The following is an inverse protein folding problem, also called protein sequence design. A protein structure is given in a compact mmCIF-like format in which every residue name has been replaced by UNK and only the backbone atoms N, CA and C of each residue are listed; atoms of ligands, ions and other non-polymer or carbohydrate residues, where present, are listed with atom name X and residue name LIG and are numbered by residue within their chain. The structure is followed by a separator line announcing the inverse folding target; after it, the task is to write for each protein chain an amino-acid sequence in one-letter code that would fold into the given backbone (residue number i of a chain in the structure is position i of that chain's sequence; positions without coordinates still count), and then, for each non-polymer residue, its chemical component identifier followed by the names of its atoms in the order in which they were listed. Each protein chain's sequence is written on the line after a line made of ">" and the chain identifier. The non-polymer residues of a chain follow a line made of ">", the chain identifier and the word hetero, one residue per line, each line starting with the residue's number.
data_IF_682801669641
#
_entry.id   IF_682801669641
#
_cell.length_a   1.000
_cell.length_b   1.000
_cell.length_c   1.000
_cell.angle_alpha   90.00
_cell.angle_beta   90.00
_cell.angle_gamma   90.00
#
_symmetry.space_group_name_H-M   'P 1'
#
loop_
_entity.id
_entity.type
_entity.pdbx_description
1 polymer ?
#
# COMPACT_ATOMS: atom_id res chain seq x y z
N UNK A 1 -36.01 4.10 1.24
CA UNK A 1 -35.98 2.81 0.77
C UNK A 1 -37.15 1.53 1.89
N UNK A 2 -36.26 1.55 2.51
CA UNK A 2 -36.86 0.41 3.17
C UNK A 2 -38.08 1.59 4.68
N UNK A 3 -38.02 2.13 5.25
CA UNK A 3 -39.31 3.05 5.60
C UNK A 3 -39.99 3.34 5.17
N UNK A 4 -39.96 3.49 3.67
CA UNK A 4 -40.66 3.98 2.66
C UNK A 4 -41.91 2.66 2.74
N UNK A 5 -41.11 1.61 2.38
CA UNK A 5 -41.63 0.16 1.67
C UNK A 5 -42.46 0.15 3.46
N UNK A 6 -41.69 0.19 4.09
CA UNK A 6 -42.57 -0.65 5.13
C UNK A 6 -43.52 0.47 5.63
N UNK A 7 -43.66 1.95 5.81
CA UNK A 7 -44.85 2.86 5.55
C UNK A 7 -45.65 2.18 4.72
N UNK A 8 -45.59 1.80 3.45
CA UNK A 8 -46.91 1.60 2.86
C UNK A 8 -47.39 0.66 2.60
N UNK A 9 -46.93 -0.59 2.89
CA UNK A 9 -47.18 -2.01 3.62
C UNK A 9 -48.20 -1.79 5.06
N UNK A 10 -47.83 -1.17 5.93
CA UNK A 10 -48.33 -0.74 7.27
C UNK A 10 -49.66 -0.36 6.94
N UNK A 11 -49.52 0.81 6.05
CA UNK A 11 -50.74 1.55 5.29
C UNK A 11 -51.62 -0.08 4.73
N UNK A 12 -51.48 -0.20 3.90
CA UNK A 12 -51.50 -1.31 3.28
C UNK A 12 -53.02 -2.61 4.17
N UNK A 13 -51.71 -2.99 5.20
CA UNK A 13 -52.25 -3.88 6.21
C UNK A 13 -53.41 -2.81 6.74
N UNK A 14 -53.09 -2.15 7.32
CA UNK A 14 -54.15 -1.18 7.98
C UNK A 14 -55.56 -1.16 7.75
N UNK A 15 -55.54 -0.57 6.51
CA UNK A 15 -56.91 -0.39 5.77
C UNK A 15 -57.55 -1.41 4.87
N UNK A 16 -56.53 -2.86 4.60
CA UNK A 16 -57.38 -4.11 4.13
C UNK A 16 -57.84 -4.90 5.36
N UNK A 17 -57.17 -4.84 6.88
CA UNK A 17 -56.97 -5.87 7.70
C UNK A 17 -58.02 -5.37 9.11
N UNK A 18 -57.84 -4.20 8.80
CA UNK A 18 -58.19 -2.79 10.21
C UNK A 18 -56.73 -3.36 11.24
N UNK A 19 -55.71 -3.91 11.08
CA UNK A 19 -54.88 -3.64 11.71
C UNK A 19 -54.10 -2.17 12.30
N UNK A 20 -53.65 -1.88 13.18
CA UNK A 20 -52.98 -0.63 14.03
C UNK A 20 -51.58 -0.94 13.91
N UNK A 21 -51.30 -1.65 12.97
CA UNK A 21 -49.42 -0.76 12.90
C UNK A 21 -49.00 -0.11 13.10
N UNK A 22 -48.35 0.25 13.34
CA UNK A 22 -47.30 1.94 13.63
C UNK A 22 -46.24 1.87 12.60
N UNK A 23 -46.85 2.48 11.28
CA UNK A 23 -45.57 2.78 10.86
C UNK A 23 -44.61 4.09 11.23
N UNK A 24 -43.12 4.10 11.51
CA UNK A 24 -42.49 4.98 11.70
C UNK A 24 -42.84 6.48 10.01
N UNK A 25 -42.91 7.64 10.48
CA UNK A 25 -42.41 8.51 9.12
C UNK A 25 -41.40 8.41 8.78
N UNK A 26 -41.84 7.72 7.22
CA UNK A 26 -40.18 8.49 6.36
C UNK A 26 -39.51 9.61 6.61
N UNK A 27 -38.47 10.30 7.25
CA UNK A 27 -37.94 10.72 6.40
C UNK A 27 -37.01 11.48 5.18
N UNK A 28 -37.85 12.38 5.11
CA UNK A 28 -37.78 12.67 3.06
C UNK A 28 -36.97 13.74 3.46
N UNK A 29 -36.07 13.89 2.72
CA UNK A 29 -34.80 15.08 2.17
C UNK A 29 -35.47 16.23 1.48
N UNK A 30 -34.47 17.44 1.43
CA UNK A 30 -35.20 18.69 1.02
C UNK A 30 -36.29 18.38 -0.74
N UNK A 31 -36.10 17.44 -1.40
CA UNK A 31 -35.92 16.71 -2.39
C UNK A 31 -37.46 16.33 -2.43
N UNK A 32 -37.93 15.76 -1.41
CA UNK A 32 -38.52 14.56 -1.52
C UNK A 32 -38.97 13.20 -1.93
N UNK A 33 -36.78 13.13 -1.78
CA UNK A 33 -36.66 11.70 -1.44
C UNK A 33 -36.26 11.08 -0.56
N UNK A 34 -36.53 9.73 0.04
CA UNK A 34 -36.17 9.41 1.58
C UNK A 34 -34.67 9.74 1.79
N UNK A 35 -35.02 10.08 3.00
CA UNK A 35 -33.56 10.50 3.44
C UNK A 35 -32.50 8.97 3.57
N UNK A 36 -31.17 9.36 2.90
CA UNK A 36 -30.42 8.23 3.17
C UNK A 36 -29.11 8.22 4.25
N UNK A 37 -29.11 7.93 5.54
CA UNK A 37 -27.94 8.85 5.91
C UNK A 37 -26.83 8.02 5.62
N UNK A 38 -26.02 9.32 5.40
CA UNK A 38 -24.94 8.88 4.83
C UNK A 38 -23.76 8.35 5.82
N UNK A 39 -23.54 6.61 5.47
CA UNK A 39 -22.43 6.09 6.39
C UNK A 39 -21.29 6.62 6.76
N UNK A 40 -20.52 7.66 5.80
CA UNK A 40 -19.58 8.38 6.07
C UNK A 40 -19.46 9.78 6.88
N UNK A 41 -19.18 9.75 7.78
CA UNK A 41 -18.99 10.75 8.93
C UNK A 41 -18.81 12.50 7.67
N UNK A 42 -19.24 13.37 8.00
CA UNK A 42 -19.19 14.41 7.27
C UNK A 42 -17.78 15.28 7.25
N UNK A 43 -16.86 14.81 8.17
CA UNK A 43 -15.31 15.07 8.23
C UNK A 43 -14.61 14.26 7.43
N UNK A 44 -15.28 13.13 7.28
CA UNK A 44 -14.52 11.94 6.46
C UNK A 44 -14.55 12.06 4.96
N UNK A 45 -15.34 12.50 4.28
CA UNK A 45 -16.70 13.09 3.16
C UNK A 45 -15.52 12.86 2.26
N UNK A 46 -14.45 13.83 2.22
CA UNK A 46 -13.26 13.97 1.70
C UNK A 46 -12.09 13.31 1.35
N UNK A 47 -11.94 12.18 2.49
CA UNK A 47 -10.77 11.25 3.27
C UNK A 47 -10.52 10.78 1.41
N UNK A 48 -10.81 9.91 0.78
CA UNK A 48 -10.51 9.50 -0.37
C UNK A 48 -9.35 10.81 -1.35
N UNK A 49 -10.55 11.66 -1.83
CA UNK A 49 -9.92 12.35 -2.14
C UNK A 49 -8.70 13.34 -1.61
N UNK A 50 -8.90 13.54 -0.63
CA UNK A 50 -7.20 14.15 0.18
C UNK A 50 -5.91 12.88 -0.05
N UNK A 51 -6.32 11.85 0.11
CA UNK A 51 -5.43 10.78 0.22
C UNK A 51 -4.67 10.53 -1.46
N UNK A 52 -5.63 10.65 -2.32
CA UNK A 52 -5.57 10.58 -3.97
C UNK A 52 -4.65 11.98 -4.12
N UNK A 53 -4.94 12.89 -3.73
CA UNK A 53 -4.32 14.22 -3.75
C UNK A 53 -2.70 14.32 -3.48
N UNK A 54 -2.55 13.89 -1.92
CA UNK A 54 -1.61 13.32 -1.05
C UNK A 54 -0.47 12.89 -2.11
N UNK A 55 -1.00 11.36 -2.33
CA UNK A 55 -0.01 10.79 -3.51
C UNK A 55 0.59 11.25 -4.50
N UNK A 56 -0.90 11.84 -4.93
CA UNK A 56 -0.15 12.67 -6.60
C UNK A 56 0.74 13.99 -6.43
N UNK A 57 0.72 14.64 -5.23
CA UNK A 57 1.52 15.95 -4.53
C UNK A 57 2.87 15.16 -4.35
N UNK A 58 2.97 14.17 -3.79
CA UNK A 58 4.17 13.25 -3.59
C UNK A 58 4.66 12.65 -4.70
N UNK A 59 4.22 12.34 -5.86
CA UNK A 59 4.79 11.82 -7.19
C UNK A 59 5.31 12.93 -8.37
N UNK A 60 4.52 14.58 -8.12
CA UNK A 60 4.74 15.46 -8.88
C UNK A 60 6.25 16.26 -8.33
N UNK A 61 6.39 16.14 -7.10
CA UNK A 61 7.36 16.38 -6.04
C UNK A 61 8.66 15.82 -5.95
N UNK A 62 8.70 14.22 -6.55
CA UNK A 62 9.69 13.63 -6.57
C UNK A 62 10.25 13.39 -8.29
N UNK A 63 9.12 13.91 -8.87
CA UNK A 63 9.48 14.08 -10.72
C UNK A 63 10.28 15.38 -10.76
N UNK A 64 9.85 16.24 -9.90
CA UNK A 64 10.78 17.49 -9.87
C UNK A 64 11.81 17.49 -9.35
N UNK A 65 12.23 16.93 -8.24
CA UNK A 65 13.34 16.54 -7.31
C UNK A 65 14.60 15.79 -8.58
N UNK A 66 13.96 15.09 -8.51
CA UNK A 66 14.55 14.02 -9.70
C UNK A 66 15.59 14.68 -10.94
N UNK A 67 14.04 15.56 -11.34
CA UNK A 67 14.63 16.33 -12.79
C UNK A 67 16.13 17.47 -12.19
N UNK A 68 15.59 18.40 -10.96
CA UNK A 68 16.96 19.18 -10.19
C UNK A 68 17.74 18.68 -10.15
N UNK A 69 18.08 17.09 -9.47
CA UNK A 69 19.46 16.15 -9.02
C UNK A 69 19.73 15.73 -10.64
N UNK A 70 19.61 15.68 -11.60
CA UNK A 70 19.88 15.13 -12.69
C UNK A 70 20.23 16.28 -13.51
N UNK A 71 20.12 18.03 -13.03
CA UNK A 71 20.59 19.19 -13.77
C UNK A 71 21.87 18.96 -13.18
N UNK A 72 22.04 19.46 -11.94
CA UNK A 72 23.42 19.54 -10.71
C UNK A 72 24.06 18.37 -10.99
N UNK A 73 24.23 16.94 -11.48
CA UNK A 73 24.71 15.98 -12.17
C UNK A 73 25.50 16.20 -13.30
N UNK A 74 24.32 17.05 -14.30
CA UNK A 74 24.85 17.10 -15.31
C UNK A 74 26.18 18.55 -15.65
N UNK A 75 25.63 19.49 -15.09
CA UNK A 75 26.10 20.73 -14.53
C UNK A 75 27.30 20.49 -13.55
N UNK A 76 27.52 19.70 -13.25
CA UNK A 76 28.87 19.31 -12.18
C UNK A 76 29.66 18.44 -13.29
N UNK A 77 29.21 17.32 -14.14
CA UNK A 77 29.88 16.46 -14.87
C UNK A 77 30.51 17.89 -16.55
N UNK A 78 29.52 18.72 -16.28
CA UNK A 78 30.24 19.77 -17.66
C UNK A 78 30.77 20.47 -17.18
N UNK A 79 31.20 20.76 -15.71
CA UNK A 79 32.62 21.90 -15.19
C UNK A 79 33.76 21.23 -14.96
N UNK A 80 33.61 20.00 -14.86
CA UNK A 80 34.71 19.08 -15.05
C UNK A 80 35.01 19.08 -16.21
N UNK A 81 34.57 18.96 -17.22
CA UNK A 81 35.22 18.84 -18.59
C UNK A 81 35.59 20.01 -18.68
N UNK A 82 35.13 20.91 -18.67
CA UNK A 82 35.73 22.38 -18.67
C UNK A 82 36.65 22.56 -18.37
N UNK A 83 36.90 22.03 -17.12
CA UNK A 83 38.43 22.21 -16.53
C UNK A 83 39.37 21.54 -17.09
N UNK A 84 39.30 20.50 -17.77
CA UNK A 84 39.82 19.38 -18.14
C UNK A 84 40.26 20.11 -19.42
N UNK A 85 39.27 21.18 -19.58
CA UNK A 85 40.01 21.64 -21.43
C UNK A 85 40.18 23.18 -20.61
N UNK A 86 41.14 23.48 -19.72
CA UNK A 86 41.61 24.63 -19.54
C UNK A 86 40.41 26.14 -19.71
N UNK A 87 39.28 25.90 -19.45
CA UNK A 87 38.41 26.88 -19.29
C UNK A 87 37.45 27.14 -17.80
N UNK A 88 38.69 27.84 -16.78
CA UNK A 88 38.09 27.43 -15.68
C UNK A 88 37.55 28.68 -15.49
N UNK A 89 36.67 30.16 -16.14
CA UNK A 89 35.91 30.46 -16.23
C UNK A 89 34.48 29.64 -16.01
N UNK A 90 34.38 29.21 -17.14
CA UNK A 90 33.51 28.35 -17.50
C UNK A 90 32.93 27.63 -16.38
N UNK A 91 33.95 26.61 -16.13
CA UNK A 91 33.80 26.15 -14.98
C UNK A 91 33.43 26.08 -13.41
N UNK A 92 33.28 27.57 -13.18
CA UNK A 92 33.13 27.78 -12.20
C UNK A 92 31.67 28.53 -12.41
N UNK A 93 31.14 28.92 -13.62
CA UNK A 93 29.82 29.49 -13.99
C UNK A 93 29.03 28.61 -13.88
N UNK A 94 28.97 27.22 -13.86
CA UNK A 94 28.45 26.06 -14.10
C UNK A 94 28.59 25.29 -12.71
N UNK A 95 29.83 25.71 -12.07
CA UNK A 95 29.33 24.97 -10.14
C UNK A 95 28.66 26.38 -9.51
N UNK A 96 28.36 27.11 -9.65
CA UNK A 96 27.76 28.20 -9.23
C UNK A 96 26.19 27.80 -9.28
N UNK A 97 25.71 27.74 -11.05
CA UNK A 97 24.74 27.33 -11.05
C UNK A 97 24.04 25.82 -10.64
N UNK A 98 25.23 24.93 -10.12
CA UNK A 98 24.83 23.94 -9.63
C UNK A 98 24.44 23.71 -8.63
N UNK A 99 25.37 25.03 -7.61
CA UNK A 99 25.10 24.63 -6.19
C UNK A 99 23.65 25.50 -5.80
N UNK A 100 23.14 26.90 -7.02
CA UNK A 100 21.78 27.00 -6.69
C UNK A 100 20.72 26.64 -7.08
N UNK A 101 21.02 25.17 -8.23
CA UNK A 101 19.92 24.18 -7.90
C UNK A 101 20.14 23.28 -6.82
N UNK A 102 20.77 22.86 -6.70
CA UNK A 102 21.39 21.86 -5.20
C UNK A 102 20.85 22.26 -4.51
N UNK A 103 20.36 23.99 -3.90
CA UNK A 103 19.86 24.66 -3.03
C UNK A 103 18.84 24.53 -3.02
N UNK A 104 18.04 23.94 -4.01
CA UNK A 104 16.49 24.15 -4.26
C UNK A 104 15.98 22.89 -3.75
N UNK A 105 16.91 21.93 -4.09
CA UNK A 105 16.47 20.72 -4.11
C UNK A 105 16.56 20.08 -2.17
N UNK A 106 14.95 19.93 -1.99
CA UNK A 106 14.88 18.90 -0.30
C UNK A 106 16.14 18.23 -0.36
N UNK A 107 16.33 18.42 1.20
CA UNK A 107 17.45 17.95 1.70
C UNK A 107 17.45 16.30 2.28
N UNK A 108 16.24 16.22 2.43
CA UNK A 108 15.81 14.31 2.16
C UNK A 108 15.74 13.64 0.80
N UNK A 109 15.86 14.60 -0.59
CA UNK A 109 16.54 13.70 -1.41
C UNK A 109 17.82 13.43 -1.61
N UNK A 110 18.98 14.55 -1.12
CA UNK A 110 20.23 14.21 -1.26
C UNK A 110 20.32 13.28 0.31
N UNK A 111 19.90 13.20 0.99
CA UNK A 111 20.52 12.22 1.83
C UNK A 111 20.22 10.63 1.12
N UNK A 112 19.04 10.19 0.66
CA UNK A 112 18.56 9.10 -0.07
C UNK A 112 19.48 8.81 -0.87
N UNK A 113 20.16 9.95 -1.76
CA UNK A 113 21.31 9.60 -2.83
C UNK A 113 22.21 9.01 -2.05
N UNK A 114 22.86 9.68 -0.70
CA UNK A 114 23.67 9.42 -0.25
C UNK A 114 24.28 8.21 0.19
N UNK A 115 22.67 8.03 1.30
CA UNK A 115 22.59 6.40 1.34
C UNK A 115 22.16 5.46 0.31
N UNK A 116 21.68 5.52 -0.51
CA UNK A 116 21.54 4.33 -1.87
C UNK A 116 22.91 3.48 -1.89
N UNK A 117 23.80 4.01 -1.94
CA UNK A 117 25.24 3.32 -1.94
C UNK A 117 25.52 1.90 -1.14
N UNK A 118 25.48 2.81 0.30
CA UNK A 118 25.22 1.19 1.17
C UNK A 118 23.88 0.30 1.38
N UNK A 119 22.97 0.92 0.81
CA UNK A 119 21.55 0.45 0.62
C UNK A 119 21.50 -0.75 -0.37
N UNK A 120 22.00 -0.24 -1.81
CA UNK A 120 22.61 -1.02 -2.77
C UNK A 120 23.32 -2.30 -2.29
N UNK A 121 24.26 -2.38 -2.06
CA UNK A 121 25.47 -2.74 -1.45
C UNK A 121 24.82 -4.01 0.05
N UNK A 122 23.78 -3.71 1.01
CA UNK A 122 23.22 -5.08 1.66
C UNK A 122 22.43 -5.44 1.11
N UNK A 123 22.02 -4.58 -0.36
CA UNK A 123 20.98 -5.41 -0.95
C UNK A 123 21.66 -6.72 -2.05
N UNK A 124 22.95 -6.33 -2.41
CA UNK A 124 24.04 -7.39 -3.41
C UNK A 124 24.59 -7.95 -2.17
N UNK A 125 24.63 -7.74 -1.01
CA UNK A 125 26.00 -8.91 -0.40
C UNK A 125 25.17 -10.42 -0.17
N UNK A 126 24.14 -10.82 -0.24
CA UNK A 126 23.33 -11.37 -0.12
C UNK A 126 22.15 -11.61 1.06
N UNK A 127 23.21 -10.89 2.07
CA UNK A 127 21.92 -11.06 3.61
C UNK A 127 21.78 -9.57 3.78
N UNK A 128 20.33 -9.22 4.33
CA UNK A 128 20.08 -8.07 5.21
C UNK A 128 19.54 -7.90 6.48
N UNK A 129 20.07 -7.11 7.37
CA UNK A 129 19.59 -6.87 8.60
C UNK A 129 18.57 -6.09 8.51
N UNK A 130 17.81 -5.97 9.69
CA UNK A 130 16.36 -5.43 10.09
C UNK A 130 16.51 -5.34 11.85
N UNK A 131 16.01 -4.24 12.26
CA UNK A 131 15.31 -4.05 14.02
C UNK A 131 14.17 -4.13 14.00
N UNK A 132 13.73 -5.15 14.56
CA UNK A 132 12.05 -5.63 14.74
C UNK A 132 11.77 -5.74 16.87
N UNK A 133 11.51 -4.17 17.50
CA UNK A 133 11.27 -5.00 18.71
C UNK A 133 13.04 -5.05 19.47
N UNK A 134 14.17 -4.26 19.13
CA UNK A 134 15.35 -4.53 19.84
C UNK A 134 15.86 -5.86 19.22
N UNK A 135 15.29 -6.72 18.41
CA UNK A 135 15.65 -7.61 17.76
C UNK A 135 16.40 -7.51 16.64
N UNK A 136 17.49 -8.02 16.22
CA UNK A 136 18.12 -8.11 15.14
C UNK A 136 17.36 -9.10 13.97
N UNK A 137 17.42 -8.85 12.98
CA UNK A 137 16.64 -9.96 12.12
C UNK A 137 17.39 -10.01 11.12
N UNK A 138 18.32 -11.19 10.59
CA UNK A 138 18.90 -11.47 8.99
C UNK A 138 18.00 -11.71 8.26
N UNK A 139 17.71 -11.74 6.72
CA UNK A 139 16.73 -12.12 5.75
C UNK A 139 18.03 -12.27 4.87
N UNK A 140 17.76 -13.27 3.68
CA UNK A 140 18.59 -13.00 2.65
C UNK A 140 17.97 -12.71 1.70
N UNK A 141 18.82 -11.62 1.49
CA UNK A 141 18.03 -11.29 0.23
C UNK A 141 18.73 -11.43 -1.51
N UNK A 142 18.50 -12.76 -1.49
CA UNK A 142 18.58 -13.64 -2.90
C UNK A 142 18.10 -14.84 -3.06
N UNK A 143 17.61 -15.51 -3.71
CA UNK A 143 16.54 -16.12 -3.99
C UNK A 143 17.50 -17.42 -5.24
N UNK A 144 17.57 -18.88 -4.54
CA UNK A 144 18.16 -19.83 -5.53
C UNK A 144 16.64 -20.18 -6.35
N UNK A 145 16.88 -20.13 -7.54
CA UNK A 145 16.08 -20.75 -8.27
C UNK A 145 16.16 -22.20 -8.49
N UNK A 146 15.11 -23.24 -9.53
CA UNK A 146 15.51 -24.32 -9.57
C UNK A 146 16.39 -25.01 -10.23
N UNK A 147 16.86 -24.38 -11.04
CA UNK A 147 18.21 -24.51 -11.84
C UNK A 147 19.35 -24.10 -11.31
N UNK A 148 19.57 -23.54 -9.86
CA UNK A 148 20.56 -23.01 -9.38
C UNK A 148 20.96 -21.97 -9.44
N UNK A 149 20.24 -21.22 -10.23
CA UNK A 149 20.59 -19.75 -10.24
C UNK A 149 20.07 -18.98 -9.06
N UNK A 150 21.25 -18.14 -8.98
CA UNK A 150 20.52 -17.12 -7.45
C UNK A 150 20.05 -15.83 -8.04
N UNK A 151 18.94 -15.24 -7.52
CA UNK A 151 18.14 -13.97 -8.36
C UNK A 151 17.90 -13.15 -6.76
N UNK A 152 18.45 -11.97 -7.35
CA UNK A 152 18.14 -10.90 -6.13
C UNK A 152 16.57 -10.63 -5.58
N UNK A 153 16.14 -10.35 -4.41
CA UNK A 153 14.96 -10.24 -4.42
C UNK A 153 14.62 -8.89 -4.64
N UNK A 154 15.41 -8.12 -4.81
CA UNK A 154 15.47 -6.89 -5.10
C UNK A 154 16.21 -5.98 -6.26
N UNK A 155 15.01 -5.77 -7.07
CA UNK A 155 15.82 -5.30 -8.89
C UNK A 155 16.80 -4.14 -8.39
N UNK A 156 17.63 -3.72 -8.71
CA UNK A 156 18.53 -2.44 -8.07
C UNK A 156 18.26 -1.76 -9.83
N UNK A 157 18.68 -0.14 -9.96
CA UNK A 157 18.77 -0.08 -11.28
C UNK A 157 19.96 0.05 -11.36
N UNK A 158 20.43 0.02 -12.77
CA UNK A 158 21.54 -0.38 -13.40
C UNK A 158 21.78 0.90 -14.43
N UNK A 159 21.91 2.20 -13.05
CA UNK A 159 22.31 3.29 -13.59
C UNK A 159 22.95 4.45 -13.12
N UNK A 160 23.73 5.11 -13.64
CA UNK A 160 24.49 6.21 -12.88
C UNK A 160 23.83 7.64 -12.95
N UNK A 161 22.52 7.94 -13.78
CA UNK A 161 21.53 9.05 -13.63
C UNK A 161 21.10 9.19 -11.87
N UNK A 162 21.16 10.20 -11.28
CA UNK A 162 21.11 10.25 -9.96
C UNK A 162 19.11 10.92 -10.25
N UNK A 163 19.53 11.17 -10.84
CA UNK A 163 17.55 11.36 -11.23
C UNK A 163 16.56 10.38 -11.18
N UNK A 164 17.11 9.32 -12.07
CA UNK A 164 16.91 7.81 -11.83
C UNK A 164 16.92 7.29 -10.93
N UNK A 165 17.85 7.24 -10.37
CA UNK A 165 18.23 6.70 -8.39
C UNK A 165 17.61 6.95 -7.77
N UNK A 166 16.78 8.60 -7.78
CA UNK A 166 16.24 9.02 -6.97
C UNK A 166 14.75 9.20 -6.71
N UNK A 167 13.90 8.62 -8.37
CA UNK A 167 12.85 8.00 -8.22
C UNK A 167 12.86 6.75 -8.22
N UNK A 168 13.95 5.85 -8.35
CA UNK A 168 13.36 4.45 -8.11
C UNK A 168 13.44 4.25 -6.33
N UNK A 169 14.17 5.03 -5.88
CA UNK A 169 14.04 5.50 -3.90
C UNK A 169 13.37 5.64 -3.57
N UNK A 170 12.57 6.98 -4.18
CA UNK A 170 10.98 7.46 -3.67
C UNK A 170 9.58 6.75 -4.16
N UNK A 171 9.96 5.91 -4.66
CA UNK A 171 8.80 4.93 -5.37
C UNK A 171 9.32 3.51 -4.79
N UNK A 172 8.05 2.63 -4.64
CA UNK A 172 7.96 1.58 -3.74
C UNK A 172 8.37 0.24 -4.25
N UNK A 173 9.79 0.83 -4.18
CA UNK A 173 10.70 -0.22 -4.67
C UNK A 173 12.15 -0.93 -3.47
N UNK A 174 12.45 -0.08 -2.78
CA UNK A 174 13.40 0.06 -1.72
C UNK A 174 12.75 -0.69 -0.09
N UNK A 175 13.01 -1.93 0.31
CA UNK A 175 12.11 -2.75 1.13
C UNK A 175 12.85 -2.20 2.30
N UNK A 176 11.90 -2.13 3.31
CA UNK A 176 12.62 -1.40 4.46
C UNK A 176 12.00 0.41 4.48
N UNK A 177 12.23 0.82 3.46
CA UNK A 177 11.89 2.38 3.46
C UNK A 177 11.22 3.23 2.68
N UNK A 178 10.74 4.01 3.62
CA UNK A 178 9.17 4.88 2.32
C UNK A 178 9.81 4.95 0.98
N UNK A 179 8.47 5.01 0.51
CA UNK A 179 6.85 4.59 0.40
C UNK A 179 6.92 2.92 0.37
N UNK A 180 7.90 2.16 0.24
CA UNK A 180 7.13 1.10 0.15
C UNK A 180 6.32 -0.41 1.16
N UNK A 181 5.52 -0.58 0.40
CA UNK A 181 3.88 -1.11 1.38
C UNK A 181 4.15 -2.52 1.23
N UNK A 182 5.38 -3.25 0.85
CA UNK A 182 5.04 -4.89 0.60
C UNK A 182 4.65 -5.63 1.63
N UNK A 183 4.49 -5.20 3.35
CA UNK A 183 3.86 -5.72 4.22
C UNK A 183 4.87 -5.34 5.27
N UNK A 184 4.46 -5.76 6.39
CA UNK A 184 4.87 -5.42 8.00
C UNK A 184 6.52 -5.16 8.44
N UNK A 185 6.78 -6.17 7.34
CA UNK A 185 8.56 -6.87 6.92
C UNK A 185 8.33 -5.97 6.09
N UNK A 186 10.41 -5.60 5.81
CA UNK A 186 11.31 -5.16 4.76
C UNK A 186 10.96 -6.20 3.60
N UNK A 187 11.19 -7.35 4.10
CA UNK A 187 11.30 -8.91 2.87
C UNK A 187 10.24 -9.78 3.45
N UNK A 188 9.65 -10.82 2.26
CA UNK A 188 8.90 -11.32 2.85
C UNK A 188 9.21 -12.42 3.19
N UNK A 189 8.60 -13.15 4.69
CA UNK A 189 9.06 -13.94 5.32
C UNK A 189 9.16 -15.55 4.43
N UNK A 190 10.04 -16.52 4.50
CA UNK A 190 10.16 -17.12 3.50
C UNK A 190 9.42 -18.42 4.62
N UNK A 191 9.16 -18.37 5.56
CA UNK A 191 8.69 -19.52 6.73
C UNK A 191 7.26 -19.70 6.58
N UNK A 192 6.81 -18.39 6.04
CA UNK A 192 5.23 -18.01 5.86
C UNK A 192 4.42 -18.80 4.29
N UNK A 193 4.34 -20.05 4.46
CA UNK A 193 3.51 -20.66 3.31
C UNK A 193 2.58 -19.70 2.86
N UNK A 194 2.32 -19.17 1.77
CA UNK A 194 1.07 -18.33 1.43
C UNK A 194 0.04 -19.33 1.12
N UNK A 195 -0.54 -19.87 2.07
CA UNK A 195 -1.80 -20.49 1.83
C UNK A 195 -2.80 -19.88 2.12
N UNK A 196 -3.53 -19.14 0.57
CA UNK A 196 -5.11 -18.59 1.55
C UNK A 196 -5.97 -19.45 1.08
N UNK A 197 -6.84 -19.51 1.70
CA UNK A 197 -7.90 -20.38 1.77
C UNK A 197 -8.87 -19.36 1.81
N UNK A 198 -9.78 -19.83 0.35
CA UNK A 198 -11.16 -18.89 0.53
C UNK A 198 -12.66 -19.63 0.75
N UNK A 199 -13.48 -19.46 1.65
CA UNK A 199 -14.63 -19.75 1.81
C UNK A 199 -15.17 -19.89 0.27
N UNK A 200 -16.18 -21.41 0.35
CA UNK A 200 -17.06 -21.37 -0.68
C UNK A 200 -17.18 -22.54 -0.91
N UNK A 201 -17.18 -23.78 -0.17
CA UNK A 201 -17.50 -25.06 -0.50
C UNK A 201 -18.92 -25.45 0.19
N UNK A 202 -19.90 -24.65 0.19
CA UNK A 202 -21.01 -24.74 0.82
C UNK A 202 -21.56 -24.39 2.16
N UNK A 203 -21.62 -24.95 3.03
CA UNK A 203 -22.30 -24.71 3.81
C UNK A 203 -21.24 -24.12 4.89
N UNK A 204 -21.59 -23.63 6.02
CA UNK A 204 -20.03 -22.94 6.96
C UNK A 204 -19.67 -24.22 7.30
N UNK A 205 -20.27 -25.45 7.91
CA UNK A 205 -19.86 -26.67 8.35
C UNK A 205 -18.73 -26.89 7.86
N UNK A 206 -19.34 -27.08 5.86
CA UNK A 206 -18.40 -28.05 5.31
C UNK A 206 -16.64 -27.12 4.88
N UNK A 207 -16.99 -25.92 4.82
CA UNK A 207 -15.86 -24.98 4.44
C UNK A 207 -14.95 -24.87 6.02
N UNK A 208 -15.69 -25.08 7.30
CA UNK A 208 -14.63 -25.02 8.66
C UNK A 208 -13.83 -26.22 8.14
N UNK A 209 -14.94 -27.59 7.89
CA UNK A 209 -13.75 -29.17 7.49
C UNK A 209 -12.94 -28.93 6.59
N UNK A 210 -12.92 -28.27 5.77
CA UNK A 210 -12.40 -27.70 4.61
C UNK A 210 -11.16 -27.34 5.35
N UNK A 211 -11.05 -25.99 6.01
CA UNK A 211 -10.28 -25.23 6.64
C UNK A 211 -9.16 -26.39 7.63
N UNK A 212 -9.74 -26.67 8.31
CA UNK A 212 -9.04 -27.40 9.08
C UNK A 212 -7.81 -29.04 8.22
N UNK A 213 -9.03 -29.69 7.31
CA UNK A 213 -8.02 -30.54 6.18
C UNK A 213 -7.01 -29.70 5.73
N UNK A 214 -7.11 -28.62 5.03
CA UNK A 214 -5.89 -28.36 4.58
C UNK A 214 -5.17 -27.39 5.36
N UNK A 215 -5.19 -27.15 6.59
CA UNK A 215 -4.19 -26.78 7.40
C UNK A 215 -3.38 -27.81 8.16
N UNK A 216 -3.69 -29.03 8.01
CA UNK A 216 -3.45 -30.14 9.15
C UNK A 216 -1.98 -29.97 8.98
N UNK A 217 -1.26 -30.21 9.80
CA UNK A 217 0.16 -30.40 9.45
C UNK A 217 1.14 -29.44 8.85
N UNK A 218 0.91 -27.82 8.66
CA UNK A 218 0.90 -26.46 8.18
C UNK A 218 1.71 -25.59 9.95
N UNK A 219 2.25 -25.14 9.89
CA UNK A 219 3.33 -24.80 10.67
C UNK A 219 2.39 -23.06 10.96
N UNK A 220 1.86 -22.34 10.02
CA UNK A 220 0.77 -21.48 9.79
C UNK A 220 0.19 -21.48 8.95
N UNK A 221 -1.42 -20.89 9.29
CA UNK A 221 -2.29 -21.32 8.86
C UNK A 221 -3.17 -19.53 8.19
N UNK A 222 -3.24 -19.06 6.92
CA UNK A 222 -3.92 -17.88 6.87
C UNK A 222 -5.45 -18.55 6.34
N UNK A 223 -6.46 -18.17 6.93
CA UNK A 223 -7.43 -18.25 6.58
C UNK A 223 -8.31 -17.12 6.32
N UNK A 224 -9.21 -16.86 4.79
CA UNK A 224 -10.34 -15.59 4.79
C UNK A 224 -11.75 -16.29 4.96
N UNK A 225 -12.03 -15.67 5.87
CA UNK A 225 -13.22 -15.56 6.44
C UNK A 225 -14.41 -14.36 6.36
N UNK A 226 -15.51 -14.96 5.90
CA UNK A 226 -16.79 -13.72 5.86
C UNK A 226 -17.36 -13.85 7.05
N UNK A 227 -17.09 -12.42 7.79
CA UNK A 227 -17.46 -12.52 9.23
C UNK A 227 -19.63 -12.85 9.14
N UNK A 228 -20.11 -12.71 7.96
CA UNK A 228 -21.34 -12.74 7.77
C UNK A 228 -22.19 -14.01 6.98
N UNK A 229 -20.85 -14.94 6.46
CA UNK A 229 -21.12 -16.46 6.19
C UNK A 229 -21.89 -17.01 7.15
N UNK A 230 -22.52 -16.94 8.09
CA UNK A 230 -23.46 -17.97 8.23
C UNK A 230 -24.83 -17.39 8.10
N UNK A 231 -25.02 -15.98 7.98
CA UNK A 231 -26.21 -15.33 7.87
C UNK A 231 -26.60 -15.33 6.68
N UNK A 232 -25.59 -15.29 5.37
CA UNK A 232 -25.55 -15.51 4.11
C UNK A 232 -26.40 -16.39 3.79
N UNK A 233 -26.29 -17.82 4.39
CA UNK A 233 -27.06 -19.20 4.26
C UNK A 233 -27.78 -19.42 5.13
N UNK A 234 -28.82 -18.32 5.57
CA UNK A 234 -30.00 -18.35 6.32
C UNK A 234 -29.43 -18.46 7.66
N UNK A 235 -28.25 -18.89 8.31
CA UNK A 235 -28.25 -19.43 9.83
C UNK A 235 -27.86 -18.44 10.64
N UNK A 236 -28.60 -18.20 12.09
CA UNK A 236 -28.29 -17.94 13.06
C UNK A 236 -26.60 -18.09 13.39
N UNK A 237 -25.52 -16.93 13.71
CA UNK A 237 -24.69 -17.31 14.20
C UNK A 237 -24.47 -17.86 15.70
N UNK A 238 -25.61 -17.36 16.13
CA UNK A 238 -25.84 -17.50 17.84
C UNK A 238 -26.03 -19.09 18.02
N UNK A 239 -26.78 -19.20 16.95
CA UNK A 239 -27.24 -21.14 16.59
C UNK A 239 -26.00 -22.13 16.46
N UNK A 240 -25.45 -21.77 15.82
CA UNK A 240 -24.25 -22.89 15.18
C UNK A 240 -22.56 -22.16 15.77
N UNK A 241 -22.42 -22.27 17.37
CA UNK A 241 -21.57 -21.64 18.10
C UNK A 241 -20.36 -23.01 18.03
N UNK A 242 -20.73 -24.02 17.21
CA UNK A 242 -19.69 -25.52 17.21
C UNK A 242 -19.10 -25.28 15.71
N UNK A 243 -19.34 -24.12 15.04
CA UNK A 243 -18.30 -24.17 13.84
C UNK A 243 -17.36 -22.99 13.06
N UNK A 244 -17.28 -22.36 14.77
CA UNK A 244 -16.21 -21.07 14.87
C UNK A 244 -15.00 -21.97 15.76
#
# INVERSE_FOLDING_TARGET
>A
GVDLLWQRLATMLNDRQGTEFAAAEARMDADGLPHRPNPIPPERQGYLAEVTAAVRNYHERTAEAASQVRLVQQLEASASQMRNSGKDDAATDLDEEAASVRAAVPDEAWQALEEFGARAEAYRSGQASYMVRGKEISVDTTKTTLSGLELPRVALPDTEDWGERLEWIRKENAPGAFPYTGGVFPFRREDELPVRMFAGEGSAERTNKRYHFLSEGQPFNRLSVAFDSPSLYGHDPVERLDIF
#
